data_IF_944036055656
#
_entry.id   IF_944036055656
#
_cell.length_a   1.000
_cell.length_b   1.000
_cell.length_c   1.000
_cell.angle_alpha   90.00
_cell.angle_beta   90.00
_cell.angle_gamma   90.00
#
_symmetry.space_group_name_H-M   'P 1'
#
loop_
_entity.id
_entity.type
_entity.pdbx_description
1 polymer ?
#
# COMPACT_ATOMS: atom_id res chain seq x y z
N UNK A 1 -29.66 -6.34 -5.67
CA UNK A 1 -27.98 -6.24 -5.80
C UNK A 1 -27.34 -5.75 -4.60
N UNK A 2 -26.20 -5.81 -3.97
CA UNK A 2 -26.17 -4.90 -2.41
C UNK A 2 -25.00 -4.16 -3.34
N UNK A 3 -24.42 -3.11 -2.54
CA UNK A 3 -23.35 -2.10 -2.81
C UNK A 3 -21.69 -2.84 -2.13
N UNK A 4 -21.08 -3.04 -2.96
CA UNK A 4 -19.74 -4.10 -2.52
C UNK A 4 -18.68 -2.82 -2.36
N UNK A 5 -19.03 -1.70 -2.82
CA UNK A 5 -17.85 -0.51 -2.22
C UNK A 5 -17.35 -0.20 -3.72
N UNK A 6 -16.23 1.12 -3.64
CA UNK A 6 -16.15 1.29 -4.30
C UNK A 6 -14.86 1.01 -5.60
N UNK A 7 -13.74 0.03 -4.83
CA UNK A 7 -13.05 -0.64 -5.18
C UNK A 7 -13.29 -2.34 -6.00
N UNK A 8 -14.49 -2.32 -5.46
CA UNK A 8 -14.75 -3.74 -6.28
C UNK A 8 -15.47 -3.34 -7.75
N UNK A 9 -16.22 -2.10 -7.60
CA UNK A 9 -17.21 -1.71 -8.52
C UNK A 9 -15.72 -1.17 -9.60
N UNK A 10 -14.69 -0.35 -9.06
CA UNK A 10 -13.71 -0.37 -10.55
C UNK A 10 -12.54 -1.43 -10.69
N UNK A 11 -12.69 -2.49 -9.54
CA UNK A 11 -12.17 -3.92 -10.19
C UNK A 11 -12.95 -4.55 -11.39
N UNK A 12 -14.70 -4.67 -11.02
CA UNK A 12 -15.19 -4.81 -11.75
C UNK A 12 -15.36 -4.60 -13.42
N UNK A 13 -14.97 -2.92 -13.56
CA UNK A 13 -14.92 -1.94 -14.52
C UNK A 13 -13.54 -2.62 -14.93
N UNK A 14 -11.88 -2.51 -14.35
CA UNK A 14 -11.11 -2.82 -15.31
C UNK A 14 -11.29 -4.00 -15.41
N UNK A 15 -11.87 -5.27 -15.15
CA UNK A 15 -11.88 -6.33 -15.63
C UNK A 15 -12.68 -6.43 -16.90
N UNK A 16 -13.73 -6.00 -16.97
CA UNK A 16 -14.60 -5.97 -18.15
C UNK A 16 -14.24 -4.94 -18.97
N UNK A 17 -13.66 -4.05 -18.87
CA UNK A 17 -12.71 -3.34 -20.14
C UNK A 17 -11.89 -3.59 -21.24
N UNK A 18 -11.87 -3.34 -22.41
CA UNK A 18 -11.35 -4.05 -23.42
C UNK A 18 -10.24 -3.02 -24.28
N UNK A 19 -10.24 -1.60 -23.80
CA UNK A 19 -9.75 -1.09 -23.85
C UNK A 19 -7.97 -0.94 -24.24
N UNK A 20 -6.72 -0.36 -25.04
CA UNK A 20 -5.73 -0.39 -24.87
C UNK A 20 -5.23 0.33 -23.51
N UNK A 21 -5.98 1.61 -23.52
CA UNK A 21 -6.28 2.52 -22.16
C UNK A 21 -7.21 2.71 -21.37
N UNK A 22 -7.37 2.68 -20.24
CA UNK A 22 -8.35 2.31 -18.91
C UNK A 22 -8.54 4.32 -18.75
N UNK A 23 -9.40 4.75 -18.69
CA UNK A 23 -9.38 5.78 -17.83
C UNK A 23 -10.42 5.21 -16.75
N UNK A 24 -10.18 6.15 -15.13
CA UNK A 24 -10.99 5.77 -14.23
C UNK A 24 -11.10 7.25 -13.64
N UNK A 25 -12.46 7.54 -13.22
CA UNK A 25 -12.69 8.97 -12.74
C UNK A 25 -13.75 8.78 -11.63
N UNK A 26 -14.15 9.70 -10.92
CA UNK A 26 -15.39 9.48 -10.15
C UNK A 26 -16.54 10.15 -10.98
N UNK A 27 -17.55 10.06 -10.77
CA UNK A 27 -18.61 9.99 -11.38
C UNK A 27 -19.28 11.48 -10.36
N UNK A 28 -18.97 12.17 -9.40
CA UNK A 28 -19.55 13.18 -8.77
C UNK A 28 -19.33 14.39 -9.18
N UNK A 29 -18.70 14.81 -10.62
CA UNK A 29 -18.56 15.69 -11.44
C UNK A 29 -17.23 16.81 -10.93
N UNK A 30 -16.72 16.27 -10.24
CA UNK A 30 -15.30 17.25 -9.86
C UNK A 30 -13.84 17.02 -10.60
N UNK A 31 -14.27 15.76 -11.47
CA UNK A 31 -13.04 15.86 -12.79
C UNK A 31 -13.54 16.28 -14.01
N UNK A 32 -13.13 16.83 -14.14
CA UNK A 32 -13.52 17.21 -16.03
C UNK A 32 -13.21 16.02 -17.05
N UNK A 33 -13.95 15.42 -17.59
CA UNK A 33 -13.55 14.36 -18.53
C UNK A 33 -13.02 15.19 -20.04
N UNK A 34 -12.87 16.28 -20.11
CA UNK A 34 -12.21 17.19 -21.28
C UNK A 34 -10.78 17.17 -21.11
N UNK A 35 -9.99 16.89 -19.63
CA UNK A 35 -9.16 16.74 -19.55
C UNK A 35 -8.37 14.97 -20.29
N UNK A 36 -9.31 14.22 -20.41
CA UNK A 36 -9.02 12.59 -20.43
C UNK A 36 -8.19 13.01 -21.84
N UNK A 37 -8.50 13.40 -23.12
CA UNK A 37 -7.45 13.19 -24.65
C UNK A 37 -6.09 13.77 -24.26
N UNK A 38 -6.18 14.95 -23.42
CA UNK A 38 -4.75 15.44 -23.34
C UNK A 38 -3.97 14.71 -22.43
N UNK A 39 -4.54 14.05 -21.10
CA UNK A 39 -3.73 13.14 -20.52
C UNK A 39 -3.20 11.79 -21.64
N UNK A 40 -4.23 11.31 -22.23
CA UNK A 40 -3.70 10.20 -23.15
C UNK A 40 -2.65 10.61 -24.13
N UNK A 41 -2.56 11.82 -24.67
CA UNK A 41 -1.66 12.47 -25.52
C UNK A 41 0.13 12.43 -25.13
N UNK A 42 -0.43 13.16 -23.46
CA UNK A 42 0.79 12.79 -22.47
C UNK A 42 1.46 11.61 -22.49
N UNK A 43 0.09 10.73 -22.01
CA UNK A 43 1.20 9.52 -21.48
C UNK A 43 1.50 8.39 -22.52
N UNK A 44 1.00 8.98 -23.81
CA UNK A 44 1.58 8.35 -25.11
C UNK A 44 2.97 9.22 -25.14
N UNK A 45 3.18 10.17 -25.35
CA UNK A 45 4.58 11.30 -25.42
C UNK A 45 5.53 10.73 -24.61
N UNK A 46 4.91 10.58 -23.47
CA UNK A 46 6.36 10.15 -22.30
C UNK A 46 5.96 8.99 -21.82
N UNK A 47 5.67 7.69 -23.12
CA UNK A 47 5.68 6.20 -22.92
C UNK A 47 5.22 5.90 -21.42
N UNK A 48 4.43 6.28 -20.69
CA UNK A 48 4.31 6.34 -19.52
C UNK A 48 3.44 4.73 -19.68
N UNK A 49 3.22 4.08 -18.07
CA UNK A 49 1.90 3.07 -18.37
C UNK A 49 1.02 3.26 -17.57
N UNK A 50 1.45 4.62 -16.26
CA UNK A 50 0.35 5.57 -15.85
C UNK A 50 0.43 6.88 -16.12
N UNK A 51 -0.24 7.53 -15.87
CA UNK A 51 -0.45 9.14 -15.70
C UNK A 51 -1.72 9.54 -14.44
N UNK A 52 -1.69 10.23 -13.69
CA UNK A 52 -2.23 10.06 -12.30
C UNK A 52 -2.84 11.82 -12.41
N UNK A 53 -4.05 12.47 -12.30
CA UNK A 53 -3.76 13.67 -12.17
C UNK A 53 -3.62 14.26 -10.94
N UNK A 54 -3.46 15.62 -11.28
CA UNK A 54 -2.94 16.39 -9.73
C UNK A 54 -4.01 17.27 -9.73
N UNK A 55 -4.53 17.62 -8.65
CA UNK A 55 -5.81 18.68 -8.50
C UNK A 55 -4.89 20.10 -7.72
N UNK A 56 -3.83 20.46 -8.71
CA UNK A 56 -3.27 21.64 -8.26
C UNK A 56 -3.90 22.49 -7.82
N UNK A 57 -5.16 23.42 -8.17
CA UNK A 57 -5.95 24.18 -7.76
C UNK A 57 -7.00 23.51 -6.54
N UNK A 58 -6.88 22.61 -6.14
CA UNK A 58 -8.03 22.27 -5.06
C UNK A 58 -8.68 23.51 -3.75
N UNK A 59 -10.10 23.30 -4.20
CA UNK A 59 -10.75 24.58 -3.86
C UNK A 59 -11.34 23.87 -2.16
N UNK A 60 -10.94 22.59 -1.75
CA UNK A 60 -11.41 22.09 -0.73
C UNK A 60 -10.53 22.73 0.44
N UNK A 61 -11.25 23.47 1.70
CA UNK A 61 -10.65 24.56 2.97
C UNK A 61 -10.32 23.20 3.75
N UNK A 62 -9.15 24.06 4.45
CA UNK A 62 -8.82 23.56 5.74
C UNK A 62 -7.50 22.46 5.53
N UNK A 63 -6.46 23.17 6.41
CA UNK A 63 -5.03 22.88 6.50
C UNK A 63 -4.88 21.29 7.37
N UNK A 64 -5.76 20.79 8.32
CA UNK A 64 -6.13 19.75 9.36
C UNK A 64 -6.22 18.42 7.68
N UNK A 65 -6.43 18.87 6.49
CA UNK A 65 -6.57 17.91 5.74
C UNK A 65 -5.08 17.53 4.91
N UNK A 66 -4.88 18.88 4.40
CA UNK A 66 -3.27 18.69 3.48
C UNK A 66 -1.99 18.11 4.23
N UNK A 67 -1.59 18.04 6.11
CA UNK A 67 -0.86 17.64 6.52
C UNK A 67 -1.05 16.02 6.51
N UNK A 68 -2.20 15.35 7.05
CA UNK A 68 -2.10 14.73 6.57
C UNK A 68 -1.61 13.31 5.23
N UNK A 69 -2.44 13.93 4.35
CA UNK A 69 -2.06 13.47 2.47
C UNK A 69 -0.96 14.10 2.64
N UNK A 70 0.29 15.20 2.94
CA UNK A 70 1.06 15.15 2.43
C UNK A 70 2.25 14.24 3.10
N UNK A 71 2.14 14.33 4.59
CA UNK A 71 2.67 13.01 5.42
C UNK A 71 2.82 11.72 4.78
N UNK A 72 1.27 11.25 4.37
CA UNK A 72 1.19 9.85 3.22
C UNK A 72 2.26 10.19 2.23
N UNK A 73 1.78 11.00 1.06
CA UNK A 73 2.44 11.07 0.25
C UNK A 73 3.57 10.97 -0.03
N UNK A 74 4.38 11.69 1.03
CA UNK A 74 5.57 11.63 1.20
C UNK A 74 6.23 9.60 1.69
N UNK A 75 5.62 9.54 2.52
CA UNK A 75 6.26 8.07 3.15
C UNK A 75 5.87 7.17 2.06
N UNK A 76 4.78 6.89 1.09
CA UNK A 76 3.89 6.09 -0.07
C UNK A 76 5.19 6.99 -1.60
N UNK A 77 6.30 7.86 -1.13
CA UNK A 77 6.98 8.12 -2.83
C UNK A 77 8.20 7.73 -2.09
N UNK A 78 8.77 7.64 -0.35
CA UNK A 78 10.09 6.92 -0.57
C UNK A 78 9.79 5.42 -0.41
N UNK A 79 8.89 4.62 -0.27
CA UNK A 79 8.70 3.57 -0.55
C UNK A 79 8.89 2.52 -1.62
N UNK A 80 7.34 3.33 -2.59
CA UNK A 80 7.86 2.87 -3.71
C UNK A 80 8.55 3.59 -5.08
N UNK A 81 9.39 4.60 -4.57
CA UNK A 81 9.97 5.25 -5.54
C UNK A 81 9.24 6.41 -6.58
N UNK A 82 8.02 6.36 -6.30
CA UNK A 82 7.28 6.95 -6.81
C UNK A 82 6.77 8.54 -6.23
N UNK A 83 7.15 9.64 -7.00
CA UNK A 83 6.89 10.86 -6.16
C UNK A 83 5.82 11.62 -6.65
N UNK A 84 4.78 11.27 -6.41
CA UNK A 84 3.48 12.18 -6.63
C UNK A 84 3.11 13.38 -5.94
N UNK A 85 2.19 13.89 -6.36
CA UNK A 85 1.59 15.74 -5.87
C UNK A 85 0.16 14.86 -5.29
N UNK A 86 -0.62 14.15 -5.55
CA UNK A 86 -1.88 13.72 -5.23
C UNK A 86 -2.38 12.25 -5.55
N UNK A 87 -1.55 11.33 -5.00
CA UNK A 87 -2.03 10.29 -5.26
C UNK A 87 -3.77 9.61 -5.23
N UNK A 88 -4.44 10.58 -4.30
CA UNK A 88 -5.89 10.36 -4.17
C UNK A 88 -6.38 10.97 -5.05
N UNK A 89 -6.20 11.37 -6.44
CA UNK A 89 -7.24 12.29 -7.73
C UNK A 89 -7.45 10.89 -8.35
N UNK A 90 -9.09 10.64 -8.95
CA UNK A 90 -9.85 9.53 -9.00
C UNK A 90 -9.52 9.45 -10.85
N UNK A 91 -9.02 11.37 -11.13
CA UNK A 91 -8.81 10.96 -12.48
C UNK A 91 -7.57 10.22 -12.85
N UNK A 92 -7.53 8.92 -13.58
CA UNK A 92 -6.44 8.37 -14.26
C UNK A 92 -6.52 7.73 -15.36
N UNK A 93 -5.27 7.68 -15.80
CA UNK A 93 -4.99 6.91 -17.54
C UNK A 93 -4.24 5.73 -17.33
N UNK A 94 -4.34 4.46 -17.83
CA UNK A 94 -3.90 3.18 -17.58
C UNK A 94 -3.26 2.72 -18.84
N UNK A 95 -2.29 1.99 -19.00
CA UNK A 95 -2.46 1.40 -20.03
C UNK A 95 -3.11 -0.52 -19.21
N UNK A 96 -3.99 -0.90 -20.28
CA UNK A 96 -4.63 -1.75 -19.85
C UNK A 96 -4.24 -3.17 -19.71
N UNK A 97 -2.93 -3.08 -20.32
CA UNK A 97 -2.09 -4.60 -20.07
C UNK A 97 -1.45 -4.39 -18.35
N UNK A 98 -1.06 -3.10 -18.01
CA UNK A 98 -0.88 -3.23 -17.08
C UNK A 98 -1.40 -3.16 -15.66
N UNK A 99 -2.50 -2.30 -15.87
CA UNK A 99 -3.76 -1.98 -14.85
C UNK A 99 -4.37 -3.77 -14.51
N UNK A 100 -4.89 -4.41 -15.34
CA UNK A 100 -5.29 -5.53 -15.07
C UNK A 100 -4.25 -6.59 -14.60
N UNK A 101 -2.89 -6.60 -14.01
CA UNK A 101 -1.90 -7.02 -13.47
C UNK A 101 -2.67 -6.75 -11.77
N UNK A 102 -3.22 -5.69 -11.25
CA UNK A 102 -3.16 -5.10 -10.43
C UNK A 102 -4.49 -5.46 -9.74
N UNK A 103 -4.88 -6.64 -8.90
CA UNK A 103 -5.44 -6.89 -7.87
C UNK A 103 -5.98 -6.15 -7.32
N UNK A 104 -7.36 -5.29 -7.57
CA UNK A 104 -7.53 -4.28 -6.20
C UNK A 104 -8.66 -4.96 -5.18
N UNK A 105 -8.38 -4.19 -3.67
CA UNK A 105 -9.26 -5.33 -2.70
C UNK A 105 -9.01 -4.09 -1.67
N UNK A 106 -10.06 -4.30 -0.93
CA UNK A 106 -10.36 -3.48 0.22
C UNK A 106 -10.35 -1.71 0.25
N UNK A 107 -9.58 -1.10 0.19
CA UNK A 107 -9.27 0.43 -0.08
C UNK A 107 -8.18 0.73 -0.63
N UNK A 108 -7.94 -0.21 -1.51
CA UNK A 108 -6.56 0.26 -2.30
C UNK A 108 -6.57 0.81 -3.33
N UNK A 109 -8.07 1.31 -4.02
CA UNK A 109 -8.49 2.32 -4.93
C UNK A 109 -7.23 4.00 -4.62
N UNK A 110 -7.16 3.84 -3.72
CA UNK A 110 -6.52 5.15 -3.19
C UNK A 110 -5.45 5.54 -3.48
N UNK A 111 -4.60 4.03 -3.25
CA UNK A 111 -3.27 4.12 -3.33
C UNK A 111 -2.94 3.48 -4.81
N UNK A 112 -3.81 3.66 -5.71
CA UNK A 112 -2.98 2.66 -6.94
C UNK A 112 -2.22 3.11 -7.80
N UNK A 113 -1.90 4.34 -7.78
CA UNK A 113 -0.14 4.32 -8.12
C UNK A 113 0.93 3.38 -7.28
N UNK A 114 0.95 3.47 -5.79
CA UNK A 114 1.80 2.69 -5.16
C UNK A 114 1.74 0.80 -5.72
N UNK A 115 0.36 0.62 -5.98
CA UNK A 115 -0.10 -0.95 -6.50
C UNK A 115 0.97 -1.30 -8.18
N UNK A 116 0.54 0.19 -8.87
CA UNK A 116 0.87 -0.21 -10.01
C UNK A 116 2.47 0.06 -10.22
N UNK A 117 3.31 0.92 -9.14
CA UNK A 117 5.04 0.68 -9.21
C UNK A 117 5.50 -0.49 -8.25
N UNK A 118 4.86 -1.75 -8.02
CA UNK A 118 5.07 -2.86 -7.59
C UNK A 118 5.17 -3.87 -9.08
N UNK A 119 4.60 -3.30 -10.02
CA UNK A 119 4.07 -4.11 -11.66
C UNK A 119 5.06 -3.00 -12.55
N UNK A 120 5.73 -2.09 -12.70
CA UNK A 120 6.48 -1.31 -13.37
C UNK A 120 7.05 -0.59 -13.08
N UNK A 121 8.52 -0.12 -13.75
CA UNK A 121 9.26 1.12 -12.99
C UNK A 121 8.62 2.67 -12.55
N UNK A 122 9.20 2.81 -11.75
CA UNK A 122 8.55 4.23 -11.32
C UNK A 122 8.80 5.53 -12.53
N UNK A 123 9.81 4.91 -13.26
CA UNK A 123 9.69 6.02 -14.08
C UNK A 123 8.60 6.28 -15.45
N UNK A 124 8.29 5.16 -15.20
CA UNK A 124 6.77 4.97 -16.41
C UNK A 124 5.61 5.33 -15.40
N UNK A 125 5.63 6.29 -14.27
CA UNK A 125 4.15 6.50 -13.54
C UNK A 125 4.33 7.72 -13.41
N UNK A 126 3.35 8.90 -14.03
CA UNK A 126 3.41 10.21 -13.92
C UNK A 126 2.18 10.99 -13.22
N UNK A 127 2.50 12.27 -13.32
CA UNK A 127 1.37 12.93 -13.29
C UNK A 127 1.26 14.40 -13.87
N UNK A 128 -0.01 14.94 -14.17
CA UNK A 128 -0.42 16.01 -14.59
C UNK A 128 -1.69 17.07 -13.99
N UNK A 129 -0.89 18.10 -14.38
CA UNK A 129 -2.47 19.04 -13.53
C UNK A 129 -3.53 18.96 -14.55
N UNK A 130 -4.26 18.73 -13.78
CA UNK A 130 -6.19 18.54 -14.09
C UNK A 130 -7.17 19.44 -13.61
N UNK A 131 -8.19 19.99 -14.53
CA UNK A 131 -9.23 20.29 -13.92
C UNK A 131 -9.97 19.96 -12.91
N UNK A 132 -10.15 21.34 -11.43
CA UNK A 132 -11.20 20.31 -10.83
C UNK A 132 -12.12 21.17 -10.47
N UNK A 133 -13.46 20.75 -10.23
CA UNK A 133 -14.94 21.97 -9.89
C UNK A 133 -14.99 21.63 -8.62
N UNK A 134 -15.84 22.37 -8.13
CA UNK A 134 -16.11 22.25 -6.51
C UNK A 134 -17.73 21.51 -7.13
N UNK A 135 -17.46 20.83 -5.69
CA UNK A 135 -18.87 19.56 -5.39
C UNK A 135 -20.22 20.54 -6.11
N UNK A 136 -20.20 19.58 -6.95
CA UNK A 136 -22.35 20.30 -6.97
C UNK A 136 -23.25 19.73 -6.14
N UNK A 137 -23.48 18.32 -6.10
CA UNK A 137 -24.34 17.69 -5.62
C UNK A 137 -23.53 16.89 -4.30
N UNK A 138 -24.30 16.40 -2.87
CA UNK A 138 -23.92 15.58 -2.20
C UNK A 138 -23.09 16.29 -0.88
N UNK A 139 -23.20 16.03 0.59
CA UNK A 139 -22.91 16.45 1.74
C UNK A 139 -21.36 15.57 1.95
N UNK A 140 -20.38 16.37 2.18
CA UNK A 140 -18.54 16.11 2.41
C UNK A 140 -19.34 15.15 3.95
N UNK A 141 -19.57 13.99 3.70
CA UNK A 141 -19.36 12.87 4.86
C UNK A 141 -17.55 12.66 5.56
N UNK A 142 -17.19 13.91 5.78
CA UNK A 142 -15.97 13.54 6.56
C UNK A 142 -16.11 13.97 8.22
N UNK A 143 -15.72 12.87 8.92
CA UNK A 143 -15.47 13.09 10.37
C UNK A 143 -13.59 12.53 10.75
N UNK A 144 -13.23 12.66 11.95
CA UNK A 144 -11.89 12.39 12.51
C UNK A 144 -12.05 10.74 12.58
N UNK A 145 -12.79 9.67 12.31
CA UNK A 145 -12.82 8.41 12.31
C UNK A 145 -11.82 8.11 10.62
N UNK A 146 -12.34 9.04 9.78
CA UNK A 146 -11.46 8.51 8.25
C UNK A 146 -10.46 9.42 8.65
N UNK A 147 -9.46 10.18 9.38
CA UNK A 147 -8.55 10.01 9.31
C UNK A 147 -7.36 9.18 9.83
N UNK A 148 -8.26 8.70 10.72
CA UNK A 148 -7.29 6.95 11.52
C UNK A 148 -7.68 5.87 10.67
N UNK A 149 -8.49 5.93 9.81
CA UNK A 149 -8.58 4.61 8.48
C UNK A 149 -7.68 4.99 7.80
N UNK A 150 -7.55 5.95 7.28
CA UNK A 150 -6.14 6.62 6.07
C UNK A 150 -5.43 6.55 6.65
N UNK A 151 -5.21 6.34 7.97
CA UNK A 151 -3.34 5.91 8.39
C UNK A 151 -3.69 4.45 8.42
N UNK A 152 -4.60 3.89 8.75
CA UNK A 152 -4.63 2.40 8.80
C UNK A 152 -4.39 1.60 7.17
N UNK A 153 -5.03 2.40 6.31
CA UNK A 153 -5.06 2.04 5.40
C UNK A 153 -3.74 2.63 4.36
N UNK A 154 -3.10 3.28 4.65
CA UNK A 154 -1.63 3.67 4.90
C UNK A 154 -0.26 2.86 5.14
N UNK A 155 -0.79 2.74 6.89
CA UNK A 155 0.08 1.49 7.51
C UNK A 155 0.10 0.10 6.38
N UNK A 156 -1.23 -0.46 6.28
CA UNK A 156 -1.61 -1.94 5.06
C UNK A 156 -0.94 -1.54 4.20
N UNK A 157 -0.94 -0.53 3.25
CA UNK A 157 0.09 -0.41 1.81
C UNK A 157 1.30 -0.21 2.26
N UNK A 158 1.94 0.03 3.08
CA UNK A 158 3.23 -0.08 3.51
C UNK A 158 3.91 -1.25 3.99
N UNK A 159 2.89 -2.32 4.45
CA UNK A 159 3.30 -3.52 4.80
C UNK A 159 3.45 -4.06 3.81
N UNK A 160 2.11 -4.40 2.86
CA UNK A 160 2.21 -4.88 1.64
C UNK A 160 2.91 -5.09 0.52
N UNK A 161 3.62 -3.49 0.75
CA UNK A 161 4.39 -3.10 -0.70
C UNK A 161 5.89 -3.70 -0.25
N UNK A 162 6.66 -2.92 1.61
CA UNK A 162 7.94 -3.85 1.89
C UNK A 162 8.04 -5.04 1.79
N UNK A 163 6.89 -5.46 2.28
CA UNK A 163 6.90 -7.45 3.45
C UNK A 163 6.27 -8.61 2.09
N UNK A 164 5.27 -7.92 1.23
CA UNK A 164 4.64 -8.39 0.54
C UNK A 164 5.01 -10.47 0.12
N UNK A 165 6.51 -10.42 0.20
CA UNK A 165 7.05 -12.08 -0.41
C UNK A 165 7.31 -12.60 1.27
N UNK A 166 7.81 -11.59 2.30
CA UNK A 166 8.37 -12.14 3.43
C UNK A 166 7.54 -11.38 4.45
N UNK A 167 6.45 -11.61 4.96
CA UNK A 167 6.23 -11.11 6.10
C UNK A 167 6.60 -11.46 7.25
N UNK A 168 7.27 -12.55 7.66
CA UNK A 168 7.62 -13.30 8.63
C UNK A 168 9.20 -12.40 8.90
N UNK A 169 9.78 -12.11 7.92
CA UNK A 169 10.83 -11.27 8.62
C UNK A 169 10.46 -10.08 9.08
N UNK A 170 9.44 -9.35 8.72
CA UNK A 170 8.87 -8.03 9.91
C UNK A 170 8.87 -8.68 11.41
N UNK A 171 7.94 -9.34 11.18
CA UNK A 171 7.24 -10.31 12.72
C UNK A 171 8.68 -10.61 13.55
N UNK A 172 9.46 -11.46 13.06
CA UNK A 172 10.38 -12.30 13.28
C UNK A 172 11.37 -11.36 13.77
N UNK A 173 11.60 -10.58 13.29
CA UNK A 173 12.99 -9.66 13.53
C UNK A 173 12.57 -8.55 15.07
N UNK A 174 11.34 -8.16 14.98
CA UNK A 174 10.76 -7.36 15.68
C UNK A 174 10.93 -8.51 17.50
N UNK A 175 9.99 -9.58 16.82
CA UNK A 175 10.00 -10.56 18.10
C UNK A 175 11.47 -10.72 18.59
N UNK A 176 12.61 -10.60 17.83
CA UNK A 176 13.90 -11.64 18.10
C UNK A 176 14.46 -10.29 19.10
N UNK A 177 14.06 -9.32 18.50
CA UNK A 177 14.58 -7.59 19.25
C UNK A 177 13.90 -7.64 20.59
N UNK A 178 12.47 -7.68 20.92
CA UNK A 178 12.25 -8.09 22.15
C UNK A 178 12.48 -9.16 23.30
N UNK A 179 12.42 -10.62 22.08
CA UNK A 179 13.21 -10.89 23.21
C UNK A 179 14.56 -10.92 23.66
N UNK A 180 15.35 -10.40 22.72
CA UNK A 180 16.79 -10.11 23.32
C UNK A 180 16.97 -9.41 24.36
N UNK A 181 16.06 -8.53 24.40
CA UNK A 181 15.76 -7.34 25.40
C UNK A 181 15.03 -7.49 27.00
N UNK A 182 13.83 -8.72 26.62
CA UNK A 182 13.66 -9.33 27.47
C UNK A 182 14.52 -10.29 28.15
N UNK A 183 15.48 -11.33 27.47
CA UNK A 183 16.16 -11.93 27.79
C UNK A 183 17.64 -11.15 28.81
N UNK A 184 17.96 -9.75 28.36
CA UNK A 184 18.90 -9.41 28.98
C UNK A 184 18.22 -8.93 30.41
N UNK A 185 16.80 -8.45 30.36
CA UNK A 185 16.48 -8.03 31.86
C UNK A 185 16.07 -9.22 32.67
N UNK A 186 15.54 -10.42 32.45
CA UNK A 186 15.78 -11.25 33.16
C UNK A 186 16.72 -12.06 33.07
N UNK A 187 17.92 -11.77 32.36
CA UNK A 187 19.47 -12.46 33.07
C UNK A 187 19.59 -11.62 33.93
N UNK A 188 19.48 -10.27 34.39
CA UNK A 188 20.19 -9.19 35.17
C UNK A 188 19.19 -9.67 36.56
N UNK A 189 17.98 -9.71 36.52
CA UNK A 189 17.60 -10.10 37.57
C UNK A 189 17.68 -11.32 38.41
N UNK A 190 17.93 -12.09 37.57
CA UNK A 190 18.42 -13.72 37.63
C UNK A 190 19.57 -13.62 38.60
N UNK A 191 21.08 -12.74 38.17
CA UNK A 191 21.79 -12.63 38.76
C UNK A 191 21.85 -11.73 39.80
N UNK A 192 20.82 -10.49 40.25
CA UNK A 192 20.72 -9.63 41.20
C UNK A 192 19.99 -10.37 42.34
N UNK A 193 19.03 -11.82 41.60
CA UNK A 193 18.61 -12.89 43.11
C UNK A 193 19.60 -13.60 43.17
N UNK A 194 20.03 -14.13 42.89
CA UNK A 194 21.07 -15.75 43.18
C UNK A 194 22.01 -15.64 43.61
N UNK A 195 22.73 -14.09 42.62
CA UNK A 195 23.77 -14.02 43.00
C UNK A 195 24.40 -12.69 44.14
N UNK A 196 23.37 -11.59 44.13
CA UNK A 196 23.35 -10.90 44.71
C UNK A 196 22.31 -11.05 46.03
N UNK A 197 21.53 -11.87 45.83
CA UNK A 197 20.49 -12.30 47.06
C UNK A 197 19.53 -11.01 47.05
N UNK A 198 19.32 -10.04 46.34
CA UNK A 198 18.18 -9.23 46.48
C UNK A 198 16.85 -10.07 46.39
N UNK A 199 15.62 -9.12 46.67
CA UNK A 199 14.50 -9.73 45.91
C UNK A 199 14.08 -8.66 45.00
N UNK A 200 13.61 -9.80 44.24
CA UNK A 200 13.13 -9.20 42.89
C UNK A 200 11.60 -9.20 42.53
N UNK A 201 10.28 -10.01 43.58
CA UNK A 201 9.31 -10.47 43.21
C UNK A 201 8.58 -8.98 43.33
N UNK A 202 8.90 -7.83 43.86
CA UNK A 202 8.55 -6.70 43.63
C UNK A 202 8.56 -5.61 42.67
N UNK A 203 9.56 -6.02 41.90
CA UNK A 203 10.14 -5.20 41.22
C UNK A 203 8.97 -5.13 40.11
N UNK A 204 8.84 -3.71 39.22
CA UNK A 204 8.20 -4.14 38.25
C UNK A 204 9.03 -4.07 37.02
N UNK A 205 10.00 -3.89 37.01
CA UNK A 205 11.00 -4.66 36.13
C UNK A 205 10.97 -6.13 36.01
N UNK A 206 10.46 -6.97 36.86
CA UNK A 206 10.07 -8.48 36.45
C UNK A 206 8.88 -8.77 35.64
N UNK A 207 8.19 -8.01 35.97
CA UNK A 207 6.78 -8.12 35.03
C UNK A 207 7.03 -7.50 33.71
N UNK A 208 8.22 -6.45 33.66
CA UNK A 208 8.02 -6.26 31.67
C UNK A 208 8.82 -7.19 31.07
N UNK A 209 9.80 -7.39 32.11
CA UNK A 209 10.82 -8.68 31.01
C UNK A 209 10.04 -10.11 30.49
N UNK A 210 9.00 -10.43 31.63
CA UNK A 210 7.86 -11.28 31.59
C UNK A 210 6.95 -11.06 29.87
N UNK A 211 6.55 -9.89 30.37
CA UNK A 211 5.48 -9.34 29.09
C UNK A 211 6.09 -8.95 27.68
N UNK A 212 7.16 -8.90 27.81
CA UNK A 212 8.44 -8.58 26.68
C UNK A 212 8.66 -10.22 26.23
N UNK A 213 8.56 -11.03 27.05
CA UNK A 213 9.09 -12.36 26.46
C UNK A 213 7.79 -12.74 26.10
N UNK A 214 6.41 -12.95 26.77
CA UNK A 214 5.17 -13.25 25.90
C UNK A 214 5.25 -12.42 24.55
N UNK A 215 5.53 -11.16 24.61
CA UNK A 215 4.94 -10.17 23.34
C UNK A 215 6.11 -11.24 21.76
N UNK A 216 7.72 -11.28 22.90
CA UNK A 216 8.49 -11.57 21.38
C UNK A 216 8.13 -13.00 20.83
N UNK A 217 7.98 -14.12 21.80
CA UNK A 217 6.67 -15.15 21.02
C UNK A 217 6.01 -15.18 20.67
N UNK A 218 5.13 -14.33 20.82
CA UNK A 218 3.89 -14.05 20.48
C UNK A 218 4.16 -13.39 18.69
N UNK A 219 5.02 -12.35 18.75
CA UNK A 219 5.27 -11.63 17.22
C UNK A 219 5.91 -12.37 16.37
N UNK A 220 6.69 -13.93 16.86
CA UNK A 220 7.75 -14.68 16.03
C UNK A 220 6.78 -15.49 15.59
N UNK A 221 5.51 -16.35 16.17
CA UNK A 221 4.31 -16.80 16.02
C UNK A 221 3.40 -16.06 14.86
N UNK A 222 3.31 -14.98 15.11
CA UNK A 222 2.42 -14.58 14.24
C UNK A 222 3.13 -14.27 12.93
N UNK A 223 4.31 -14.07 12.96
CA UNK A 223 5.92 -14.19 11.52
C UNK A 223 5.46 -14.87 10.85
N UNK A 224 5.69 -16.53 11.55
CA UNK A 224 5.26 -17.91 11.00
C UNK A 224 4.10 -17.77 10.58
N UNK A 225 2.89 -17.70 10.91
CA UNK A 225 1.65 -18.14 10.25
C UNK A 225 1.46 -17.04 8.82
N UNK A 226 2.10 -15.96 9.26
CA UNK A 226 2.05 -14.58 7.96
C UNK A 226 2.90 -15.19 6.89
N UNK A 227 3.81 -15.89 6.74
CA UNK A 227 4.69 -16.30 6.17
C UNK A 227 3.97 -17.71 5.34
N UNK A 228 3.71 -18.55 6.21
CA UNK A 228 2.79 -19.38 5.93
C UNK A 228 1.16 -19.38 5.21
N UNK A 229 0.83 -18.98 5.35
CA UNK A 229 -0.18 -17.93 4.55
C UNK A 229 -0.13 -17.04 3.65
N UNK A 230 1.14 -16.29 3.04
CA UNK A 230 1.85 -15.64 1.98
C UNK A 230 2.11 -16.90 1.32
N UNK A 231 2.38 -17.90 1.33
CA UNK A 231 3.26 -18.86 0.56
C UNK A 231 2.05 -19.83 0.37
N UNK A 232 0.66 -19.65 1.04
CA UNK A 232 -0.29 -20.55 0.34
C UNK A 232 -1.35 -20.02 -0.82
N UNK A 233 -1.19 -18.58 -0.46
CA UNK A 233 -1.41 -17.30 -1.43
C UNK A 233 -0.84 -17.75 -2.59
N UNK A 234 0.81 -17.64 -2.80
CA UNK A 234 1.54 -17.69 -4.01
C UNK A 234 1.50 -19.00 -5.03
N UNK A 235 0.91 -20.08 -3.89
CA UNK A 235 0.94 -21.42 -4.23
C UNK A 235 -0.05 -21.68 -5.46
N UNK A 236 -0.76 -20.17 -5.46
CA UNK A 236 -2.17 -20.78 -6.75
C UNK A 236 -1.29 -20.65 -7.96
N UNK A 237 -1.97 -21.30 -8.99
CA UNK A 237 -1.26 -20.34 -10.20
C UNK A 237 -1.56 -19.21 -11.20
N UNK A 238 -2.82 -18.92 -10.06
CA UNK A 238 -3.40 -17.38 -10.43
C UNK A 238 -2.92 -16.83 -10.01
N UNK A 239 -1.68 -16.79 -8.89
CA UNK A 239 -0.90 -15.47 -8.41
C UNK A 239 0.32 -15.40 -7.66
N UNK A 240 1.20 -15.61 -9.38
CA UNK A 240 2.38 -15.79 -9.44
C UNK A 240 3.03 -14.48 -8.93
N UNK A 241 4.30 -14.47 -8.01
CA UNK A 241 4.90 -13.42 -8.06
C UNK A 241 5.73 -12.72 -8.87
N UNK A 242 6.01 -12.81 -9.95
CA UNK A 242 6.37 -12.24 -11.13
C UNK A 242 5.87 -12.01 -12.23
N UNK A 243 6.62 -11.04 -12.91
CA UNK A 243 5.56 -10.77 -14.12
C UNK A 243 6.18 -10.64 -15.56
N UNK A 244 6.14 -11.63 -16.33
CA UNK A 244 6.82 -11.61 -17.47
C UNK A 244 6.62 -10.51 -18.32
N UNK A 245 7.44 -9.95 -18.76
CA UNK A 245 8.12 -8.92 -19.52
C UNK A 245 7.77 -9.39 -20.97
N UNK A 246 8.57 -10.02 -21.23
CA UNK A 246 9.09 -10.31 -22.76
C UNK A 246 9.53 -11.75 -22.72
N UNK A 247 8.95 -12.87 -24.03
CA UNK A 247 9.20 -14.45 -23.70
C UNK A 247 9.81 -14.11 -25.39
N UNK A 248 11.49 -14.85 -25.05
CA UNK A 248 12.12 -15.26 -26.19
C UNK A 248 12.36 -16.68 -26.40
N UNK A 249 11.47 -16.74 -27.35
CA UNK A 249 11.91 -18.37 -28.00
C UNK A 249 12.82 -18.00 -29.05
N UNK A 250 13.82 -19.02 -28.60
CA UNK A 250 14.96 -19.15 -29.74
C UNK A 250 14.07 -20.19 -30.64
N UNK A 251 14.31 -19.64 -32.27
CA UNK A 251 14.15 -20.76 -33.00
C UNK A 251 15.32 -21.66 -32.95
N UNK A 252 14.52 -22.93 -32.53
CA UNK A 252 15.51 -24.20 -33.01
C UNK A 252 15.84 -23.93 -34.55
N UNK A 253 16.98 -23.51 -34.83
CA UNK A 253 17.92 -23.92 -36.43
C UNK A 253 17.72 -25.88 -36.42
N UNK A 254 16.13 -26.42 -37.32
CA UNK A 254 16.22 -27.23 -37.34
C UNK A 254 17.60 -27.04 -38.84
N UNK A 255 18.83 -27.30 -38.87
CA UNK A 255 19.55 -28.01 -40.14
C UNK A 255 19.00 -29.72 -40.65
#
# INVERSE_FOLDING_TARGET
QRNFGQTAAMQAGITQARGRLIATLDGDLQNDPKDIPEMVRELERRELDLLVGWRKNRQDGLLLRKVPSWIANRLIGRITGVRLHDYGCSLKIYRGSVIKQVKLMGEMHRFIPAWVAGVVPSSRIGEMPVTHHARQHGVSKYGISRTFRVILDLLSVMFFMRFKARPGHFFGSLGLGLGALSGLILAYLFVDKFILGNDIGTRPLFMIGVMLFLSAVQLITTGILAEMIARTYYRDDSSVSYIVRDVYSGEQQTS
#
